data_IF_056646687940
#
_entry.id   IF_056646687940
#
_cell.length_a   1.000
_cell.length_b   1.000
_cell.length_c   1.000
_cell.angle_alpha   90.00
_cell.angle_beta   90.00
_cell.angle_gamma   90.00
#
_symmetry.space_group_name_H-M   'P 1'
#
loop_
_entity.id
_entity.type
_entity.pdbx_description
1 polymer ?
#
# COMPACT_ATOMS: atom_id res chain seq x y z
N UNK A 1 56.16 -0.54 3.10
CA UNK A 1 54.74 -0.46 3.55
C UNK A 1 53.86 0.58 2.45
N UNK A 2 53.01 -0.35 2.08
CA UNK A 2 51.99 0.09 0.78
C UNK A 2 50.86 0.24 1.22
N UNK A 3 50.41 1.60 0.83
CA UNK A 3 48.90 1.87 1.36
C UNK A 3 48.58 1.93 -0.06
N UNK A 4 47.46 1.41 -0.46
CA UNK A 4 46.81 1.33 -1.83
C UNK A 4 45.43 1.24 -1.26
N UNK A 5 44.83 2.78 -1.67
CA UNK A 5 43.23 3.31 -1.60
C UNK A 5 43.27 4.27 -2.88
N UNK A 6 42.65 3.60 -4.37
CA UNK A 6 42.29 4.41 -5.23
C UNK A 6 40.50 4.60 -4.80
N UNK A 7 40.17 5.93 -4.61
CA UNK A 7 39.04 6.47 -5.13
C UNK A 7 38.78 5.96 -6.05
N UNK A 8 37.19 5.48 -6.63
CA UNK A 8 36.30 6.10 -7.78
C UNK A 8 34.94 6.57 -6.84
N UNK A 9 34.99 7.67 -6.84
CA UNK A 9 34.40 8.44 -8.42
C UNK A 9 33.68 8.03 -9.41
N UNK A 10 32.18 8.24 -9.18
CA UNK A 10 31.15 7.93 -9.97
C UNK A 10 31.33 8.34 -11.29
N UNK A 11 31.10 7.64 -12.51
CA UNK A 11 31.10 7.72 -13.54
C UNK A 11 29.75 8.79 -13.98
N UNK A 12 29.71 9.96 -14.22
CA UNK A 12 28.15 10.35 -14.98
C UNK A 12 28.13 9.42 -16.33
N UNK A 13 27.35 8.51 -16.34
CA UNK A 13 26.71 8.07 -17.75
C UNK A 13 25.41 8.95 -18.13
N UNK A 14 25.70 10.04 -19.30
CA UNK A 14 24.51 10.85 -19.59
C UNK A 14 23.76 9.54 -20.90
N UNK A 15 22.51 9.89 -20.78
CA UNK A 15 21.73 9.06 -21.94
C UNK A 15 20.97 7.68 -22.41
N UNK A 16 19.61 8.35 -21.43
CA UNK A 16 18.33 7.43 -21.73
C UNK A 16 17.10 8.20 -21.27
N UNK A 17 16.77 8.92 -22.29
CA UNK A 17 15.47 9.83 -22.98
C UNK A 17 14.16 9.59 -21.40
N UNK A 18 14.00 10.74 -21.10
CA UNK A 18 13.77 11.59 -20.03
C UNK A 18 12.23 11.28 -20.57
N UNK A 19 11.68 10.79 -19.31
CA UNK A 19 9.98 10.76 -19.07
C UNK A 19 9.72 11.93 -18.29
N UNK A 20 8.20 12.79 -18.28
CA UNK A 20 7.85 13.63 -17.39
C UNK A 20 8.18 13.82 -16.10
N UNK A 21 9.12 14.45 -15.99
CA UNK A 21 9.55 14.54 -14.46
C UNK A 21 8.93 16.13 -13.96
N UNK A 22 8.25 16.85 -13.33
CA UNK A 22 7.59 17.77 -12.91
C UNK A 22 9.18 18.84 -12.31
N UNK A 23 10.03 18.46 -12.35
CA UNK A 23 11.28 18.75 -11.56
C UNK A 23 12.39 19.09 -12.63
N UNK A 24 12.37 20.49 -13.02
CA UNK A 24 13.83 20.83 -14.31
C UNK A 24 14.97 20.77 -13.43
N UNK A 25 15.14 19.92 -12.15
CA UNK A 25 16.55 19.94 -11.77
C UNK A 25 16.86 18.22 -11.18
N UNK A 26 18.03 17.55 -11.80
CA UNK A 26 17.88 16.02 -10.85
C UNK A 26 18.24 16.20 -9.18
N UNK A 27 17.15 15.63 -8.57
CA UNK A 27 17.49 15.65 -7.08
C UNK A 27 18.84 14.73 -6.19
N UNK A 28 19.52 15.69 -5.83
CA UNK A 28 20.55 15.41 -5.06
C UNK A 28 20.17 13.99 -3.72
N UNK A 29 20.59 12.91 -3.88
CA UNK A 29 20.48 12.25 -2.66
C UNK A 29 20.54 12.28 -1.78
N UNK A 30 19.13 12.90 -0.98
CA UNK A 30 18.91 13.04 0.26
C UNK A 30 19.01 11.91 1.41
N UNK A 31 18.85 12.25 2.68
CA UNK A 31 19.45 11.06 3.73
C UNK A 31 18.07 11.49 4.14
N UNK A 32 16.91 9.68 3.77
CA UNK A 32 15.38 10.23 3.65
C UNK A 32 15.63 9.72 5.53
N UNK A 33 15.66 11.46 5.72
CA UNK A 33 14.83 10.98 7.35
C UNK A 33 13.51 10.46 7.01
N UNK A 34 13.86 9.05 7.86
CA UNK A 34 12.55 8.12 7.94
C UNK A 34 11.36 9.13 8.24
N UNK A 35 10.41 8.55 7.58
CA UNK A 35 9.23 9.60 8.12
C UNK A 35 8.70 9.70 9.16
N UNK A 36 8.46 9.90 10.04
CA UNK A 36 8.34 10.01 11.16
C UNK A 36 6.79 9.37 11.88
N UNK A 37 5.81 9.34 10.62
CA UNK A 37 4.91 8.87 11.07
C UNK A 37 4.77 7.91 10.04
N UNK A 38 4.25 6.91 10.66
CA UNK A 38 3.50 6.13 9.66
C UNK A 38 1.99 6.27 9.84
N UNK A 39 1.56 5.99 8.82
CA UNK A 39 0.20 6.04 8.56
C UNK A 39 -1.29 5.99 9.49
N UNK A 40 -0.49 5.64 10.86
CA UNK A 40 -0.80 5.83 12.07
C UNK A 40 -1.78 6.79 12.69
N UNK A 41 -3.50 7.13 12.63
CA UNK A 41 -3.62 8.33 13.34
C UNK A 41 -3.06 8.46 14.82
N UNK A 42 -3.16 9.29 15.36
CA UNK A 42 -2.52 9.55 16.92
C UNK A 42 -3.85 9.01 17.31
N UNK A 43 -3.82 8.01 18.72
CA UNK A 43 -4.80 7.94 19.59
C UNK A 43 -5.01 8.97 19.79
N UNK A 44 -7.10 8.86 19.67
CA UNK A 44 -7.87 10.00 20.56
C UNK A 44 -7.56 10.56 22.07
N UNK A 45 -7.73 11.51 22.08
CA UNK A 45 -7.99 12.46 23.57
C UNK A 45 -8.85 11.90 24.63
N UNK A 46 -8.56 11.32 25.68
CA UNK A 46 -9.34 10.57 26.58
C UNK A 46 -10.93 11.16 26.37
N UNK A 47 -11.87 12.07 26.26
CA UNK A 47 -12.92 12.54 25.98
C UNK A 47 -13.51 12.78 25.01
N UNK A 48 -13.21 12.82 23.48
CA UNK A 48 -13.70 12.24 22.90
C UNK A 48 -15.03 11.26 21.91
N UNK A 49 -15.90 11.34 21.24
CA UNK A 49 -17.02 10.33 20.88
C UNK A 49 -15.83 9.25 19.84
N UNK A 50 -15.31 8.27 20.48
CA UNK A 50 -14.70 7.15 19.56
C UNK A 50 -15.16 7.35 18.12
N UNK A 51 -14.36 8.17 17.34
CA UNK A 51 -14.06 7.93 16.34
C UNK A 51 -12.83 6.36 16.04
N UNK A 52 -13.01 5.76 15.16
CA UNK A 52 -12.25 4.69 15.30
C UNK A 52 -10.82 5.32 15.21
N UNK A 53 -9.71 5.26 15.47
CA UNK A 53 -8.45 5.91 15.00
C UNK A 53 -8.21 5.34 14.03
N UNK A 54 -8.04 5.36 12.73
CA UNK A 54 -8.53 5.52 11.28
C UNK A 54 -7.68 6.75 10.64
N UNK A 55 -7.12 6.38 9.11
CA UNK A 55 -7.10 8.06 8.11
C UNK A 55 -8.62 8.21 8.04
N UNK A 56 -9.22 9.58 7.43
CA UNK A 56 -10.55 9.86 7.35
C UNK A 56 -10.81 8.50 6.28
N UNK A 57 -11.92 8.26 6.35
CA UNK A 57 -13.15 7.53 5.65
C UNK A 57 -14.21 8.03 4.69
N UNK A 58 -14.44 7.48 3.49
CA UNK A 58 -15.23 8.30 2.61
C UNK A 58 -16.46 7.85 3.37
N UNK A 59 -17.57 8.71 4.20
CA UNK A 59 -18.99 7.90 4.17
C UNK A 59 -19.69 7.08 3.07
N UNK A 60 -19.69 7.56 1.70
CA UNK A 60 -20.30 6.69 1.08
C UNK A 60 -19.29 6.87 -0.28
N UNK A 61 -18.73 5.50 -0.53
CA UNK A 61 -17.64 4.65 -1.68
C UNK A 61 -18.60 4.38 -2.57
N UNK A 62 -18.53 4.36 -4.00
CA UNK A 62 -19.04 3.69 -4.93
C UNK A 62 -18.42 2.15 -4.86
N UNK A 63 -19.64 1.33 -4.83
CA UNK A 63 -19.10 -0.25 -4.39
C UNK A 63 -18.39 -0.82 -5.80
N UNK A 64 -17.11 -1.09 -5.61
CA UNK A 64 -16.60 -2.20 -7.06
C UNK A 64 -16.65 -3.54 -6.71
N UNK A 65 -17.22 -4.33 -8.05
CA UNK A 65 -17.24 -5.53 -7.97
C UNK A 65 -15.77 -6.74 -7.73
N UNK A 66 -15.61 -7.56 -6.99
CA UNK A 66 -14.07 -8.50 -7.15
C UNK A 66 -13.98 -8.53 -8.40
N UNK A 67 -14.80 -8.75 -9.30
CA UNK A 67 -14.73 -9.80 -10.21
C UNK A 67 -13.89 -8.61 -11.09
N UNK A 68 -14.58 -7.46 -11.61
CA UNK A 68 -13.16 -6.14 -12.12
C UNK A 68 -12.50 -6.07 -11.67
N UNK A 69 -11.85 -6.16 -10.26
CA UNK A 69 -10.56 -5.96 -9.71
C UNK A 69 -9.50 -6.95 -9.80
N UNK A 70 -10.44 -8.39 -10.36
CA UNK A 70 -9.68 -9.73 -10.35
C UNK A 70 -9.25 -9.22 -11.87
N UNK A 71 -10.07 -9.04 -12.81
CA UNK A 71 -9.85 -9.41 -14.24
C UNK A 71 -8.80 -7.89 -14.01
N UNK A 72 -8.60 -6.56 -13.84
CA UNK A 72 -7.95 -5.73 -14.08
C UNK A 72 -6.44 -6.01 -13.34
N UNK A 73 -6.57 -7.09 -12.34
CA UNK A 73 -5.11 -7.29 -12.06
C UNK A 73 -4.73 -8.47 -12.19
N UNK A 74 -5.06 -9.19 -13.36
CA UNK A 74 -5.49 -10.33 -14.06
C UNK A 74 -5.27 -11.45 -13.18
N UNK A 75 -5.97 -11.57 -12.22
CA UNK A 75 -6.06 -12.72 -11.00
C UNK A 75 -7.32 -13.56 -10.85
N UNK A 76 -7.01 -15.05 -11.04
CA UNK A 76 -8.50 -15.14 -10.74
C UNK A 76 -8.99 -14.79 -9.57
N UNK A 77 -10.57 -14.58 -9.39
CA UNK A 77 -11.09 -14.29 -8.59
C UNK A 77 -11.67 -15.66 -7.46
N UNK A 78 -11.07 -15.33 -6.63
CA UNK A 78 -11.41 -15.90 -4.88
C UNK A 78 -12.95 -16.09 -5.39
N UNK A 79 -13.45 -17.55 -5.06
CA UNK A 79 -14.80 -17.86 -4.91
C UNK A 79 -15.50 -17.84 -6.80
N UNK A 80 -14.95 -17.97 -7.64
CA UNK A 80 -15.03 -18.66 -8.94
C UNK A 80 -15.57 -20.03 -8.67
N UNK A 81 -15.47 -20.58 -8.22
CA UNK A 81 -15.99 -22.14 -7.67
C UNK A 81 -17.05 -21.83 -7.83
N UNK A 82 -17.79 -22.57 -7.90
CA UNK A 82 -19.73 -22.42 -8.08
C UNK A 82 -19.97 -22.70 -6.33
N UNK A 83 -20.07 -22.06 -5.49
CA UNK A 83 -20.61 -21.60 -4.65
C UNK A 83 -21.95 -20.76 -4.77
N UNK A 84 -23.09 -21.87 -5.00
CA UNK A 84 -24.72 -21.40 -4.91
C UNK A 84 -24.33 -20.20 -6.16
N UNK A 85 -24.94 -20.12 -7.43
CA UNK A 85 -25.27 -19.04 -8.22
C UNK A 85 -25.91 -18.15 -8.25
N UNK A 86 -26.67 -18.05 -6.97
CA UNK A 86 -27.97 -17.14 -6.55
C UNK A 86 -26.90 -16.09 -5.64
N UNK A 87 -25.30 -16.31 -5.46
CA UNK A 87 -24.86 -15.47 -4.59
C UNK A 87 -24.11 -14.37 -5.21
N UNK A 88 -24.45 -12.82 -5.09
CA UNK A 88 -23.87 -11.91 -6.07
C UNK A 88 -22.75 -11.69 -5.64
N UNK A 89 -21.84 -11.71 -7.12
CA UNK A 89 -20.16 -11.50 -6.29
C UNK A 89 -19.73 -10.09 -5.61
N UNK A 90 -18.96 -10.17 -4.53
CA UNK A 90 -18.84 -9.26 -3.91
C UNK A 90 -18.21 -8.21 -4.13
N UNK A 91 -18.91 -7.03 -3.05
CA UNK A 91 -18.47 -5.98 -3.54
C UNK A 91 -17.62 -5.25 -2.54
N UNK A 92 -16.74 -4.44 -2.83
CA UNK A 92 -15.57 -3.61 -2.31
C UNK A 92 -16.02 -2.15 -2.54
N UNK A 93 -15.75 -1.89 -1.01
CA UNK A 93 -16.31 -0.40 -0.94
C UNK A 93 -14.88 0.44 -0.12
N UNK A 94 -13.67 -0.19 0.16
CA UNK A 94 -12.87 0.08 0.67
C UNK A 94 -11.38 -1.20 0.44
N UNK A 95 -10.28 -0.51 0.91
CA UNK A 95 -9.28 -0.95 0.85
C UNK A 95 -8.23 -0.35 1.76
N UNK A 96 -7.50 -1.49 2.43
CA UNK A 96 -6.20 -1.06 3.63
C UNK A 96 -5.35 -2.57 3.73
N UNK A 97 -4.25 -1.85 4.14
CA UNK A 97 -2.85 -2.67 4.77
C UNK A 97 -2.92 -3.21 6.20
N UNK A 98 -3.58 -2.44 6.73
CA UNK A 98 -3.92 -2.39 8.46
C UNK A 98 -4.53 -3.64 8.66
N UNK A 99 -4.67 -5.25 8.65
CA UNK A 99 -5.71 -6.00 9.75
C UNK A 99 -6.17 -5.67 10.64
N UNK A 100 -6.08 -4.75 11.52
CA UNK A 100 -6.61 -4.14 12.69
C UNK A 100 -7.68 -3.68 12.45
N UNK A 101 -7.90 -2.61 10.71
CA UNK A 101 -8.36 -1.83 10.06
C UNK A 101 -9.64 -2.14 9.22
N UNK A 102 -9.54 -3.56 9.42
CA UNK A 102 -10.16 -4.31 7.98
C UNK A 102 -11.72 -3.72 8.36
N UNK A 103 -12.65 -3.52 7.79
CA UNK A 103 -14.32 -3.36 8.01
C UNK A 103 -15.17 -3.83 6.78
N UNK A 104 -16.18 -4.76 7.38
CA UNK A 104 -17.02 -5.44 6.20
C UNK A 104 -17.54 -4.40 4.96
N UNK A 105 -16.76 -5.24 3.56
CA UNK A 105 -16.58 -4.56 2.51
C UNK A 105 -14.87 -3.78 1.72
N UNK A 106 -14.20 -3.82 2.76
CA UNK A 106 -12.30 -3.50 2.56
C UNK A 106 -11.93 -5.05 1.91
N UNK A 107 -11.28 -4.30 1.09
CA UNK A 107 -10.26 -5.75 0.57
C UNK A 107 -8.62 -5.27 1.11
N UNK A 108 -7.97 -6.62 2.11
CA UNK A 108 -6.62 -6.32 2.67
C UNK A 108 -6.08 -7.03 1.58
N UNK A 109 -5.26 -5.96 1.54
CA UNK A 109 -3.91 -5.95 1.01
C UNK A 109 -2.43 -6.76 2.23
N UNK A 110 -3.02 -7.60 2.18
CA UNK A 110 -1.38 -8.52 2.43
C UNK A 110 -0.10 -8.64 1.90
N UNK A 111 0.50 -7.35 1.85
CA UNK A 111 2.03 -6.93 1.25
C UNK A 111 3.03 -7.87 2.08
N UNK A 112 3.96 -8.02 1.73
CA UNK A 112 5.25 -8.46 2.46
C UNK A 112 6.19 -7.20 2.63
N UNK A 113 6.22 -7.79 3.76
CA UNK A 113 7.35 -6.64 4.98
C UNK A 113 8.31 -7.48 5.50
N UNK A 114 9.24 -6.25 5.94
CA UNK A 114 11.23 -6.58 6.02
C UNK A 114 10.94 -7.75 7.23
N UNK A 115 10.36 -7.61 7.95
CA UNK A 115 10.20 -8.80 8.99
C UNK A 115 8.88 -10.07 9.14
N UNK A 116 7.74 -9.03 8.64
CA UNK A 116 6.27 -10.48 8.58
C UNK A 116 5.89 -10.35 7.36
N UNK A 117 4.97 -11.34 7.01
CA UNK A 117 4.45 -10.90 6.36
C UNK A 117 2.89 -10.98 5.99
N UNK A 118 2.03 -9.84 5.38
CA UNK A 118 0.73 -9.40 5.67
C UNK A 118 0.04 -10.69 5.86
N UNK A 119 0.57 -11.71 5.04
CA UNK A 119 -0.96 -13.01 4.82
C UNK A 119 -0.72 -13.50 5.88
N UNK A 120 -0.23 -13.63 6.99
CA UNK A 120 0.21 -14.05 8.27
C UNK A 120 -0.74 -13.64 8.98
N UNK A 121 -1.80 -12.27 9.08
CA UNK A 121 -2.57 -11.58 9.77
C UNK A 121 -4.13 -12.09 8.96
N UNK A 122 -4.37 -12.71 7.99
CA UNK A 122 -5.69 -12.54 7.08
C UNK A 122 -6.89 -12.84 7.85
N UNK A 123 -6.23 -13.94 9.31
CA UNK A 123 -7.50 -14.92 9.62
C UNK A 123 -7.93 -14.28 11.33
N UNK A 124 -7.40 -12.73 11.04
CA UNK A 124 -7.96 -11.91 12.31
C UNK A 124 -8.77 -11.05 11.50
#
# INVERSE_FOLDING_TARGET
MTTITPKPGNPSADDHTAGPSLRERPAAPGTLTAVPHADQPRTTQQDAPATPPGAPRPQAARPTPLGELADLLGVEAPGAAPADAAAQPPRITGITHDSRAVRPGDLYAALPGAKLHGADFAAQ
#
